data_IF_798661128507
#
_entry.id   IF_798661128507
#
_cell.length_a   1.000
_cell.length_b   1.000
_cell.length_c   1.000
_cell.angle_alpha   90.00
_cell.angle_beta   90.00
_cell.angle_gamma   90.00
#
_symmetry.space_group_name_H-M   'P 1'
#
loop_
_entity.id
_entity.type
_entity.pdbx_description
1 polymer ?
#
# COMPACT_ATOMS: atom_id res chain seq x y z
N UNK A 1 -48.94 12.10 -21.54
CA UNK A 1 -47.54 11.67 -21.90
C UNK A 1 -47.04 11.75 -20.04
N UNK A 2 -46.84 10.86 -19.68
CA UNK A 2 -46.38 11.67 -18.64
C UNK A 2 -44.68 11.43 -18.40
N UNK A 3 -43.69 12.41 -17.68
CA UNK A 3 -42.31 12.43 -17.72
C UNK A 3 -42.33 11.79 -16.30
N UNK A 4 -41.80 10.58 -17.06
CA UNK A 4 -41.15 9.85 -15.70
C UNK A 4 -39.78 10.19 -15.50
N UNK A 5 -39.79 10.78 -14.84
CA UNK A 5 -38.21 12.14 -14.09
C UNK A 5 -37.42 10.93 -13.54
N UNK A 6 -36.78 10.38 -14.41
CA UNK A 6 -35.71 8.67 -14.20
C UNK A 6 -35.08 9.46 -13.36
N UNK A 7 -35.58 9.94 -11.89
CA UNK A 7 -34.44 9.72 -10.89
C UNK A 7 -33.08 9.20 -10.75
N UNK A 8 -32.16 10.03 -10.91
CA UNK A 8 -30.88 9.27 -10.70
C UNK A 8 -30.65 9.13 -9.29
N UNK A 9 -30.19 7.65 -9.22
CA UNK A 9 -30.13 7.44 -7.48
C UNK A 9 -28.84 8.14 -7.34
N UNK A 10 -28.88 8.38 -5.96
CA UNK A 10 -28.17 9.13 -4.72
C UNK A 10 -26.16 8.94 -5.31
N UNK A 11 -25.59 10.08 -5.69
CA UNK A 11 -24.14 9.65 -5.47
C UNK A 11 -23.97 8.87 -4.32
N UNK A 12 -22.28 7.81 -4.24
CA UNK A 12 -22.37 7.49 -3.27
C UNK A 12 -21.54 8.09 -2.26
N UNK A 13 -21.82 8.00 -0.52
CA UNK A 13 -21.07 8.62 0.54
C UNK A 13 -19.83 8.30 0.57
N UNK A 14 -19.06 9.44 0.58
CA UNK A 14 -17.30 9.40 0.10
C UNK A 14 -16.74 8.56 1.07
N UNK A 15 -17.02 8.41 2.24
CA UNK A 15 -16.40 7.33 3.45
C UNK A 15 -17.09 6.08 2.97
N UNK A 16 -18.09 6.00 2.27
CA UNK A 16 -18.30 4.22 1.56
C UNK A 16 -17.23 4.02 0.63
N UNK A 17 -17.20 5.05 -0.34
CA UNK A 17 -16.31 4.94 -1.35
C UNK A 17 -14.93 4.36 -1.03
N UNK A 18 -14.39 5.23 0.17
CA UNK A 18 -13.27 5.38 0.86
C UNK A 18 -12.99 3.70 1.56
N UNK A 19 -13.98 3.23 2.09
CA UNK A 19 -14.20 2.20 3.03
C UNK A 19 -14.27 1.14 2.52
N UNK A 20 -15.19 0.71 0.89
CA UNK A 20 -15.20 -0.24 0.19
C UNK A 20 -13.61 -0.40 -0.44
N UNK A 21 -13.31 0.90 -0.88
CA UNK A 21 -11.74 0.80 -2.15
C UNK A 21 -10.57 0.18 -1.07
N UNK A 22 -10.79 0.42 0.44
CA UNK A 22 -9.53 -0.30 1.69
C UNK A 22 -10.66 -1.57 1.37
N UNK A 23 -11.32 -2.08 1.75
CA UNK A 23 -11.93 -3.18 1.92
C UNK A 23 -11.58 -4.12 0.83
N UNK A 24 -11.66 -3.95 -0.87
CA UNK A 24 -11.35 -3.96 -1.76
C UNK A 24 -9.92 -4.94 -1.98
N UNK A 25 -9.04 -4.06 -1.75
CA UNK A 25 -7.38 -3.99 -1.61
C UNK A 25 -7.14 -5.08 -0.51
N UNK A 26 -7.67 -4.69 0.62
CA UNK A 26 -7.28 -6.00 1.60
C UNK A 26 -7.60 -7.35 1.67
N UNK A 27 -9.22 -7.59 0.89
CA UNK A 27 -9.59 -9.01 0.35
C UNK A 27 -8.94 -9.47 0.10
N UNK A 28 -8.23 -8.73 -1.78
CA UNK A 28 -7.67 -9.07 -2.56
C UNK A 28 -6.09 -10.06 -1.80
N UNK A 29 -5.82 -8.90 -0.80
CA UNK A 29 -4.15 -8.95 -0.70
C UNK A 29 -4.23 -10.66 0.63
N UNK A 30 -5.27 -10.23 1.40
CA UNK A 30 -5.73 -11.67 1.90
C UNK A 30 -6.09 -13.03 1.14
N UNK A 31 -6.97 -13.12 -0.12
CA UNK A 31 -6.64 -14.02 -0.61
C UNK A 31 -6.01 -14.69 -1.05
N UNK A 32 -4.92 -13.39 -2.29
CA UNK A 32 -3.56 -13.83 -2.43
C UNK A 32 -2.83 -14.53 -1.57
N UNK A 33 -2.74 -13.88 -0.06
CA UNK A 33 -2.11 -14.73 1.26
C UNK A 33 -2.18 -16.14 1.77
N UNK A 34 -4.08 -16.29 1.97
CA UNK A 34 -4.27 -17.35 1.99
C UNK A 34 -3.68 -18.18 0.93
N UNK A 35 -4.17 -18.28 -0.33
CA UNK A 35 -4.04 -18.71 -1.55
C UNK A 35 -2.45 -19.08 -1.88
N UNK A 36 -1.54 -18.26 -1.40
CA UNK A 36 0.27 -18.15 -1.50
C UNK A 36 0.55 -20.02 -0.13
N UNK A 37 -0.29 -19.53 1.02
CA UNK A 37 0.31 -19.75 1.87
C UNK A 37 -0.40 -21.63 1.92
N UNK A 38 -1.35 -21.68 1.26
CA UNK A 38 -2.05 -23.01 0.62
C UNK A 38 -0.92 -23.93 -0.18
N UNK A 39 -0.72 -23.38 -0.77
CA UNK A 39 0.37 -23.58 -1.83
C UNK A 39 1.84 -24.19 -1.21
N UNK A 40 2.28 -23.10 -0.47
CA UNK A 40 3.48 -23.05 0.59
C UNK A 40 3.37 -24.11 2.43
N UNK A 41 2.33 -25.06 1.78
CA UNK A 41 2.34 -25.91 2.89
C UNK A 41 1.81 -25.05 4.72
N UNK A 42 1.43 -24.48 4.18
CA UNK A 42 0.34 -23.54 5.35
C UNK A 42 1.70 -22.35 5.63
N UNK A 43 2.82 -22.45 4.98
CA UNK A 43 3.83 -21.50 5.51
C UNK A 43 3.84 -20.07 4.69
N UNK A 44 4.13 -19.31 5.75
CA UNK A 44 3.77 -17.68 5.21
C UNK A 44 5.46 -17.15 4.36
N UNK A 45 5.29 -17.02 3.46
CA UNK A 45 6.81 -16.35 2.47
C UNK A 45 6.92 -15.13 1.95
N UNK A 46 7.84 -14.61 1.65
CA UNK A 46 7.62 -13.07 1.02
C UNK A 46 8.21 -13.94 -0.70
N UNK A 47 7.84 -12.89 -1.60
CA UNK A 47 7.80 -13.87 -3.10
C UNK A 47 9.08 -12.87 -3.36
N UNK A 48 9.80 -12.09 -2.98
CA UNK A 48 10.99 -11.92 -3.41
C UNK A 48 12.26 -12.29 -1.95
N UNK A 49 13.34 -12.09 -2.56
CA UNK A 49 14.59 -12.49 -1.56
C UNK A 49 14.95 -11.36 -1.45
N UNK A 50 14.96 -10.05 -1.84
CA UNK A 50 14.86 -8.48 -1.65
C UNK A 50 14.34 -8.34 -0.11
N UNK A 51 12.91 -9.03 0.13
CA UNK A 51 12.84 -8.58 1.66
C UNK A 51 13.82 -8.80 2.82
N UNK A 52 14.69 -9.75 2.64
CA UNK A 52 15.24 -10.40 3.19
C UNK A 52 16.67 -10.03 3.51
N UNK A 53 17.18 -9.37 2.31
CA UNK A 53 18.51 -8.43 2.57
C UNK A 53 18.02 -7.52 2.49
N UNK A 54 16.66 -6.65 2.79
CA UNK A 54 16.28 -5.36 3.70
C UNK A 54 16.55 -5.64 4.85
N UNK A 55 15.48 -7.12 5.22
CA UNK A 55 15.56 -7.50 7.18
C UNK A 55 17.09 -7.13 7.41
N UNK A 56 18.00 -8.06 6.67
CA UNK A 56 19.46 -7.79 6.84
C UNK A 56 20.55 -6.69 7.15
N UNK A 57 20.18 -5.96 6.41
CA UNK A 57 20.60 -4.18 6.12
C UNK A 57 19.71 -3.42 7.48
N UNK A 58 18.62 -3.59 7.83
CA UNK A 58 18.25 -3.70 8.92
C UNK A 58 18.71 -3.62 10.21
N UNK A 59 18.74 -5.27 10.37
CA UNK A 59 19.81 -5.77 11.28
C UNK A 59 21.34 -5.46 11.45
N UNK A 60 21.68 -5.10 10.43
CA UNK A 60 23.13 -4.20 10.38
C UNK A 60 23.07 -2.57 10.98
N UNK A 61 21.85 -2.02 10.66
CA UNK A 61 21.23 -0.50 11.26
C UNK A 61 21.53 -0.89 12.32
N UNK A 62 20.54 -1.89 12.95
CA UNK A 62 20.17 -1.94 14.63
C UNK A 62 21.84 -2.33 15.47
N UNK A 63 22.76 -2.34 15.01
CA UNK A 63 24.75 -2.81 15.26
C UNK A 63 25.32 -1.04 15.06
N UNK A 64 24.75 -0.09 14.27
CA UNK A 64 25.45 1.03 13.90
C UNK A 64 26.42 0.46 12.65
N UNK A 65 26.01 -0.58 11.75
CA UNK A 65 26.54 -0.72 10.52
C UNK A 65 25.48 -0.07 9.34
N UNK A 66 25.93 -0.17 8.40
CA UNK A 66 24.80 0.36 6.99
C UNK A 66 25.59 -0.91 5.51
N UNK A 67 25.19 -2.21 5.69
CA UNK A 67 25.18 -3.57 4.68
C UNK A 67 24.63 -4.55 5.05
N UNK A 68 24.83 -5.82 4.55
CA UNK A 68 24.16 -6.83 4.17
C UNK A 68 25.16 -7.66 5.60
N UNK A 69 26.41 -7.42 5.44
CA UNK A 69 27.65 -8.25 6.54
C UNK A 69 27.83 -7.09 7.27
N UNK A 70 28.38 -8.08 8.82
CA UNK A 70 29.01 -6.75 9.49
C UNK A 70 30.25 -6.22 9.30
N UNK A 71 30.20 -5.41 9.55
CA UNK A 71 31.81 -4.77 9.07
C UNK A 71 32.00 -4.45 7.66
N UNK A 72 31.05 -4.78 6.90
CA UNK A 72 31.25 -4.37 5.39
C UNK A 72 29.91 -3.69 4.90
N UNK A 73 30.55 -2.43 4.60
CA UNK A 73 29.55 -1.01 3.88
C UNK A 73 29.32 -1.48 2.65
N UNK A 74 27.67 -1.43 2.57
CA UNK A 74 27.17 -1.80 1.30
C UNK A 74 25.63 -0.67 0.88
N UNK A 75 25.38 -0.56 -0.41
CA UNK A 75 24.30 -0.16 -0.56
C UNK A 75 23.59 -0.94 -1.19
N UNK A 76 22.51 -1.84 -0.86
CA UNK A 76 21.99 -3.42 -0.67
C UNK A 76 20.66 -3.01 -0.95
N UNK A 77 20.03 -2.04 -0.51
CA UNK A 77 18.57 -1.36 -0.38
C UNK A 77 18.40 -0.52 -1.49
N UNK A 78 17.52 -0.49 -2.23
CA UNK A 78 16.80 0.57 -3.15
C UNK A 78 16.43 1.67 -2.40
N UNK A 79 15.77 1.82 -1.64
CA UNK A 79 15.80 3.20 -0.42
C UNK A 79 16.52 2.78 1.13
N UNK A 80 16.77 3.84 1.47
CA UNK A 80 17.71 3.86 2.78
C UNK A 80 16.43 4.07 3.61
N UNK A 81 15.65 4.67 3.89
CA UNK A 81 14.17 4.63 4.82
C UNK A 81 13.37 3.61 5.25
N UNK A 82 13.55 2.37 4.27
CA UNK A 82 12.67 1.70 4.06
C UNK A 82 13.57 0.52 5.68
N UNK A 83 14.96 -0.16 4.96
CA UNK A 83 15.67 -1.00 5.90
C UNK A 83 15.54 -0.34 7.42
N UNK A 84 16.03 1.06 6.97
CA UNK A 84 15.42 1.73 8.63
C UNK A 84 14.40 1.74 9.14
N UNK A 85 13.36 1.67 8.40
CA UNK A 85 11.40 1.48 9.12
C UNK A 85 11.34 -0.05 9.59
N UNK A 86 12.38 -1.11 9.09
CA UNK A 86 12.58 -2.54 9.64
C UNK A 86 13.32 -2.40 10.40
N UNK A 87 14.26 -1.58 10.95
CA UNK A 87 15.11 -2.09 12.31
C UNK A 87 14.60 -2.47 13.64
N UNK A 88 12.87 -2.10 14.07
CA UNK A 88 12.57 -2.75 15.41
C UNK A 88 12.30 -4.10 15.63
N UNK A 89 13.11 -4.50 16.85
CA UNK A 89 12.91 -5.98 16.94
C UNK A 89 13.90 -6.54 16.30
N UNK A 90 15.01 -6.17 15.50
CA UNK A 90 16.21 -6.67 14.70
C UNK A 90 16.70 -7.87 15.76
N UNK A 91 17.17 -8.84 14.88
CA UNK A 91 17.83 -10.48 15.60
C UNK A 91 16.42 -10.86 16.44
N UNK A 92 15.43 -10.57 16.62
CA UNK A 92 13.84 -11.46 17.12
C UNK A 92 13.14 -11.67 15.77
N UNK A 93 12.68 -13.03 15.63
CA UNK A 93 11.65 -13.66 14.84
C UNK A 93 10.15 -13.04 14.45
N UNK A 94 10.21 -11.52 15.24
CA UNK A 94 9.06 -10.52 15.06
C UNK A 94 9.57 -9.61 13.97
N UNK A 95 11.14 -8.90 13.40
CA UNK A 95 11.00 -8.98 12.81
C UNK A 95 10.74 -8.66 10.97
N UNK A 96 10.76 -10.37 11.26
CA UNK A 96 10.31 -10.64 9.80
C UNK A 96 8.93 -10.51 9.81
N UNK A 97 8.21 -9.98 10.08
CA UNK A 97 6.73 -9.29 10.12
C UNK A 97 6.58 -7.81 9.85
N UNK A 98 7.51 -6.83 9.97
CA UNK A 98 7.72 -5.94 9.72
C UNK A 98 7.51 -5.04 8.21
N UNK A 99 7.74 -5.98 6.98
CA UNK A 99 7.40 -6.00 5.72
C UNK A 99 5.87 -6.16 5.91
N UNK A 100 5.39 -7.13 5.89
CA UNK A 100 3.92 -7.13 5.80
C UNK A 100 3.23 -6.26 6.51
N UNK A 101 3.27 -6.16 7.72
CA UNK A 101 2.79 -5.20 8.67
C UNK A 101 2.69 -2.80 7.78
N UNK A 102 3.97 -2.88 6.88
CA UNK A 102 4.01 -1.84 6.51
C UNK A 102 3.36 -1.72 5.31
N UNK A 103 3.26 -3.03 4.16
CA UNK A 103 2.91 -3.19 3.12
C UNK A 103 1.22 -3.20 3.16
N UNK A 104 1.07 -3.75 4.32
CA UNK A 104 -0.80 -3.40 4.98
C UNK A 104 -0.75 -2.30 5.14
N UNK A 105 -0.33 -1.57 5.42
CA UNK A 105 -0.30 -0.08 5.95
C UNK A 105 -0.56 1.09 4.50
N UNK A 106 0.16 0.39 3.86
CA UNK A 106 0.73 1.07 3.00
C UNK A 106 -0.95 0.95 1.77
N UNK A 107 -0.87 -0.65 1.36
CA UNK A 107 -2.09 -0.36 0.82
C UNK A 107 -3.76 0.11 1.16
N UNK A 108 -3.62 0.03 2.71
CA UNK A 108 -4.62 0.52 2.75
C UNK A 108 -5.24 2.13 2.36
N UNK A 109 -3.59 2.72 2.57
CA UNK A 109 -3.42 4.52 2.62
C UNK A 109 -3.51 4.76 1.34
N UNK A 110 -3.25 3.86 0.35
CA UNK A 110 -2.85 4.04 -1.24
C UNK A 110 -4.22 3.84 -1.80
N UNK A 111 -5.23 2.84 -1.38
CA UNK A 111 -6.57 2.46 -1.45
C UNK A 111 -7.43 3.56 -0.99
N UNK A 112 -7.29 4.26 -0.33
CA UNK A 112 -8.07 5.12 0.65
C UNK A 112 -7.52 6.82 -0.34
N UNK A 113 -6.42 6.90 -0.43
CA UNK A 113 -6.12 8.38 -0.84
C UNK A 113 -6.27 8.09 -3.03
N UNK A 114 -6.39 6.74 -3.59
CA UNK A 114 -7.30 6.53 -4.41
C UNK A 114 -8.50 6.95 -4.99
N UNK A 115 -9.56 6.26 -3.80
CA UNK A 115 -10.76 6.46 -3.75
C UNK A 115 -10.94 8.10 -3.30
N UNK A 116 -10.17 8.41 -2.71
CA UNK A 116 -10.60 9.80 -2.79
C UNK A 116 -9.90 11.18 -3.67
N UNK A 117 -9.38 10.77 -4.78
CA UNK A 117 -9.20 11.21 -5.99
C UNK A 117 -10.33 11.05 -6.72
N UNK A 118 -11.04 9.29 -6.70
CA UNK A 118 -12.29 9.54 -7.38
C UNK A 118 -13.50 10.39 -6.88
N UNK A 119 -13.11 10.34 -5.74
CA UNK A 119 -14.56 11.02 -4.90
C UNK A 119 -14.73 12.71 -5.22
N UNK A 120 -13.04 13.10 -5.42
CA UNK A 120 -13.03 14.58 -5.46
C UNK A 120 -12.98 14.82 -7.09
N UNK A 121 -12.81 14.36 -7.90
CA UNK A 121 -13.23 14.20 -8.95
C UNK A 121 -14.20 14.04 -9.75
N UNK A 122 -15.33 14.15 -8.44
CA UNK A 122 -16.68 14.45 -8.93
C UNK A 122 -17.64 13.07 -10.08
N UNK A 123 -16.96 11.70 -9.98
CA UNK A 123 -17.22 10.70 -10.77
C UNK A 123 -18.60 9.55 -10.61
N UNK A 124 -18.93 10.58 -9.09
CA UNK A 124 -20.10 9.50 -8.58
C UNK A 124 -20.19 8.28 -8.45
N UNK A 125 -21.27 7.66 -9.16
CA UNK A 125 -20.96 6.30 -8.97
C UNK A 125 -19.84 4.95 -9.96
N UNK A 126 -19.50 6.06 -10.99
CA UNK A 126 -18.12 5.63 -11.77
C UNK A 126 -16.83 6.16 -11.25
N UNK A 127 -16.73 6.95 -10.10
CA UNK A 127 -15.71 6.72 -9.17
C UNK A 127 -15.97 5.64 -8.15
N UNK A 128 -16.98 5.30 -7.67
CA UNK A 128 -17.11 4.74 -6.65
C UNK A 128 -16.85 2.94 -7.27
N UNK A 129 -17.31 3.21 -8.60
CA UNK A 129 -16.66 1.59 -9.11
C UNK A 129 -15.14 1.29 -9.28
N UNK A 130 -14.58 2.75 -9.66
CA UNK A 130 -12.83 2.61 -10.03
C UNK A 130 -12.28 2.75 -9.01
N UNK A 131 -12.82 3.25 -7.32
CA UNK A 131 -12.19 3.15 -6.23
C UNK A 131 -11.81 1.76 -6.20
N UNK A 132 -13.53 1.14 -6.13
CA UNK A 132 -12.97 -0.93 -5.65
C UNK A 132 -12.80 -1.35 -6.84
N UNK A 133 -12.48 -1.22 -8.05
CA UNK A 133 -11.70 -1.85 -9.12
C UNK A 133 -10.36 -1.98 -9.29
N UNK A 134 -10.09 -0.91 -8.96
CA UNK A 134 -8.35 -0.45 -9.56
C UNK A 134 -7.65 -0.18 -8.66
N UNK A 135 -7.93 -1.49 -7.43
CA UNK A 135 -6.72 -1.91 -6.56
C UNK A 135 -6.37 -3.69 -7.37
N UNK A 136 -7.73 -3.60 -7.77
CA UNK A 136 -7.48 -4.94 -8.42
C UNK A 136 -6.84 -5.08 -9.87
N UNK A 137 -7.60 -4.12 -10.83
CA UNK A 137 -6.88 -3.84 -11.54
C UNK A 137 -5.25 -3.39 -11.70
N UNK A 138 -4.92 -2.74 -10.93
CA UNK A 138 -3.52 -2.29 -10.85
C UNK A 138 -2.57 -3.56 -10.27
N UNK A 139 -3.49 -4.61 -9.51
CA UNK A 139 -2.76 -5.49 -8.91
C UNK A 139 -1.56 -4.56 -7.56
N UNK A 140 -2.37 -3.90 -7.05
CA UNK A 140 -2.21 -3.09 -5.67
C UNK A 140 -1.69 -4.03 -4.97
N UNK A 141 -2.52 -5.03 -4.58
CA UNK A 141 -2.14 -6.18 -3.42
C UNK A 141 -0.97 -7.40 -3.90
N UNK A 142 -0.87 -7.55 -4.91
CA UNK A 142 0.55 -8.16 -5.33
C UNK A 142 1.22 -7.18 -4.87
N UNK A 143 1.59 -5.88 -5.59
CA UNK A 143 2.71 -4.78 -4.71
C UNK A 143 3.01 -4.77 -3.47
N UNK A 144 1.85 -4.94 -2.95
CA UNK A 144 1.82 -4.64 -1.30
C UNK A 144 2.52 -6.64 -0.76
N UNK A 145 1.99 -7.67 -1.38
CA UNK A 145 2.77 -8.57 -1.15
C UNK A 145 3.88 -9.15 -1.41
N UNK A 146 4.41 -8.55 -2.24
CA UNK A 146 5.60 -8.59 -2.47
C UNK A 146 6.76 -7.95 -1.06
N UNK A 147 6.40 -7.67 -0.09
CA UNK A 147 6.67 -6.54 1.15
C UNK A 147 7.78 -6.03 0.93
N UNK A 148 7.60 -5.01 0.03
CA UNK A 148 8.85 -4.01 -0.82
C UNK A 148 8.65 -2.84 -0.60
N UNK A 149 9.06 -1.67 -0.83
CA UNK A 149 9.24 -0.45 -0.34
C UNK A 149 7.99 0.34 -1.44
N UNK A 150 7.71 -0.77 -2.74
CA UNK A 150 6.91 -0.15 -3.63
C UNK A 150 5.55 0.55 -3.33
N UNK A 151 4.88 -0.41 -2.45
CA UNK A 151 3.59 0.00 -2.07
C UNK A 151 3.57 0.79 -1.24
N UNK A 152 5.09 1.76 -0.57
CA UNK A 152 5.02 3.04 0.56
C UNK A 152 4.92 3.92 -0.65
N UNK A 153 5.73 3.64 -1.43
CA UNK A 153 6.06 4.60 -3.31
C UNK A 153 4.62 5.01 -3.51
N UNK A 154 4.04 3.77 -3.88
CA UNK A 154 2.51 3.95 -4.45
C UNK A 154 1.55 4.92 -3.81
N UNK A 155 1.44 4.92 -2.18
CA UNK A 155 1.14 5.94 -1.25
C UNK A 155 1.45 7.19 -1.19
N UNK A 156 2.75 7.11 -1.28
CA UNK A 156 3.31 8.55 -1.16
C UNK A 156 3.24 9.30 -2.34
N UNK A 157 3.76 8.91 -4.08
CA UNK A 157 2.77 8.97 -4.88
C UNK A 157 1.83 9.81 -5.36
N UNK A 158 0.50 9.37 -4.66
CA UNK A 158 -0.78 9.33 -4.93
C UNK A 158 -0.90 10.63 -3.52
N UNK A 159 -0.35 10.36 -2.46
CA UNK A 159 -0.54 11.47 -1.55
C UNK A 159 0.12 12.66 -1.75
N UNK A 160 1.08 13.06 -2.73
CA UNK A 160 1.70 13.83 -3.86
C UNK A 160 1.05 14.48 -4.42
N UNK A 161 0.44 13.47 -5.22
CA UNK A 161 -0.73 14.07 -6.46
C UNK A 161 -1.56 15.02 -5.19
N UNK A 162 -2.50 14.14 -4.87
CA UNK A 162 -3.35 14.68 -3.73
C UNK A 162 -2.61 16.44 -3.25
N UNK A 163 -1.74 16.27 -2.44
CA UNK A 163 -1.16 17.44 -2.19
C UNK A 163 -1.10 18.64 -3.59
N UNK A 164 -0.32 18.18 -4.17
CA UNK A 164 -0.17 19.31 -5.07
C UNK A 164 -1.58 19.81 -5.93
N UNK A 165 -2.50 18.80 -6.24
CA UNK A 165 -4.03 19.26 -6.56
C UNK A 165 -4.47 19.84 -5.58
N UNK A 166 -4.54 20.14 -4.09
CA UNK A 166 -4.79 20.47 -3.18
C UNK A 166 -4.59 21.87 -3.41
N UNK A 167 -3.51 22.14 -3.09
CA UNK A 167 -2.52 23.52 -3.59
C UNK A 167 -2.57 24.35 -4.78
N UNK A 168 -3.30 23.76 -5.98
CA UNK A 168 -3.24 24.37 -7.51
C UNK A 168 -4.76 24.83 -6.52
N UNK A 169 -5.29 24.33 -6.40
CA UNK A 169 -6.45 24.71 -5.84
C UNK A 169 -7.49 25.91 -4.98
N UNK A 170 -5.87 26.03 -3.63
CA UNK A 170 -6.61 26.66 -2.62
C UNK A 170 -4.90 27.97 -2.12
N UNK A 171 -3.62 27.68 -3.09
CA UNK A 171 -2.77 28.15 -3.23
C UNK A 171 -1.97 28.53 -1.72
N UNK A 172 -2.15 27.25 -0.77
CA UNK A 172 -2.28 26.38 0.46
C UNK A 172 -1.25 25.24 0.19
N UNK A 173 -0.22 24.69 1.35
CA UNK A 173 0.70 23.59 2.04
C UNK A 173 -0.55 23.29 2.55
N UNK A 174 -1.47 22.67 2.86
CA UNK A 174 -2.40 22.06 3.91
C UNK A 174 -3.51 22.20 4.19
#
# INVERSE_FOLDING_TARGET
MTDRVISRPPAPNAVNVLLVGVAGGLAAFVALTVIAMSRNSGAFEYALDDVYIHLAVAGEIARGGYGVNPGELASAASSPLYPFLLTPFAGTSLQRWLPLIWNVIALSVASALFALVMVRAGLGRVGAVLATAAPFALATYVTAFTGMENMAHVAASLATVLGLWHFVQTDRIG
#
